data_IF_275528299392
#
_entry.id   IF_275528299392
#
_cell.length_a   1.000
_cell.length_b   1.000
_cell.length_c   1.000
_cell.angle_alpha   90.00
_cell.angle_beta   90.00
_cell.angle_gamma   90.00
#
_symmetry.space_group_name_H-M   'P 1'
#
loop_
_entity.id
_entity.type
_entity.pdbx_description
1 polymer ?
#
# COMPACT_ATOMS: atom_id res chain seq x y z
N UNK A 1 -2.30 12.04 4.24
CA UNK A 1 -2.78 11.08 5.43
C UNK A 1 -1.78 10.48 5.95
N UNK A 2 -1.71 10.64 7.04
CA UNK A 2 -0.56 10.07 8.06
C UNK A 2 -0.95 8.10 7.63
N UNK A 3 0.12 7.33 7.69
CA UNK A 3 -0.50 5.93 7.84
C UNK A 3 -0.29 5.77 9.01
N UNK A 4 -0.50 6.15 10.02
CA UNK A 4 -0.44 6.04 11.38
C UNK A 4 -1.83 6.78 12.11
N UNK A 5 -2.62 7.24 10.93
CA UNK A 5 -3.77 8.01 11.54
C UNK A 5 -4.69 7.02 11.73
N UNK A 6 -5.09 7.00 12.91
CA UNK A 6 -6.43 6.32 13.10
C UNK A 6 -7.78 7.00 13.22
N UNK A 7 -8.64 6.69 12.26
CA UNK A 7 -10.42 6.93 11.46
C UNK A 7 -11.15 6.19 12.56
N UNK A 8 -12.30 7.21 13.49
CA UNK A 8 -13.13 6.57 13.79
C UNK A 8 -14.15 7.07 13.50
N UNK A 9 -15.50 5.89 13.22
CA UNK A 9 -16.87 6.15 12.97
C UNK A 9 -17.70 5.08 13.69
N UNK A 10 -18.58 5.97 14.13
CA UNK A 10 -18.79 5.28 15.83
C UNK A 10 -17.78 3.78 16.07
N UNK A 11 -18.71 2.76 16.33
CA UNK A 11 -17.39 1.95 17.35
C UNK A 11 -16.52 0.94 16.99
N UNK A 12 -16.33 1.84 15.20
CA UNK A 12 -15.18 0.98 14.56
C UNK A 12 -14.08 1.88 14.41
N UNK A 13 -12.54 1.45 14.48
CA UNK A 13 -11.26 2.21 14.13
C UNK A 13 -10.90 1.80 12.96
N UNK A 14 -10.30 1.96 12.04
CA UNK A 14 -9.76 1.39 11.05
C UNK A 14 -8.32 1.92 11.11
N UNK A 15 -6.94 1.09 11.11
CA UNK A 15 -5.51 1.70 11.25
C UNK A 15 -4.97 0.72 10.11
N UNK A 16 -3.72 0.58 10.20
CA UNK A 16 -2.76 -0.34 9.34
C UNK A 16 -2.97 -1.63 9.82
N UNK A 17 -3.06 -2.92 8.78
CA UNK A 17 -3.09 -4.10 8.87
C UNK A 17 -2.15 -4.30 9.94
N UNK A 18 -2.05 -4.99 11.53
CA UNK A 18 -0.66 -5.31 11.92
C UNK A 18 -0.49 -7.04 12.11
N UNK A 19 -1.97 -7.58 12.29
CA UNK A 19 -1.74 -9.03 12.24
C UNK A 19 -1.13 -9.96 11.33
N UNK A 20 -0.57 -10.93 12.20
CA UNK A 20 0.16 -11.84 11.87
C UNK A 20 -0.02 -11.93 10.47
N UNK A 21 0.91 -12.23 9.56
CA UNK A 21 0.60 -12.70 8.34
C UNK A 21 0.31 -11.27 7.22
N UNK A 22 0.62 -10.42 7.62
CA UNK A 22 -0.49 -9.59 6.90
C UNK A 22 1.25 -9.13 6.44
N UNK A 23 1.03 -8.67 5.14
CA UNK A 23 2.13 -7.58 4.47
C UNK A 23 2.04 -6.36 4.77
N UNK A 24 3.87 -6.12 4.88
CA UNK A 24 3.68 -4.59 4.69
C UNK A 24 3.29 -3.58 3.23
N UNK A 25 3.68 -2.72 3.11
CA UNK A 25 3.25 -1.86 2.07
C UNK A 25 3.75 -2.24 0.67
N UNK A 26 3.17 -2.39 -0.26
CA UNK A 26 3.79 -3.30 -1.32
C UNK A 26 4.18 -1.95 -2.30
N UNK A 27 5.25 -1.79 -3.33
CA UNK A 27 5.37 -0.66 -3.99
C UNK A 27 5.28 -0.98 -5.60
N UNK A 28 4.94 -0.76 -6.56
CA UNK A 28 4.66 -0.94 -8.00
C UNK A 28 4.94 0.34 -8.99
N UNK A 29 5.16 0.54 -9.93
CA UNK A 29 5.05 1.46 -10.88
C UNK A 29 4.31 0.99 -12.02
N UNK A 30 3.93 1.52 -12.76
CA UNK A 30 3.30 1.43 -14.13
C UNK A 30 3.86 2.52 -15.35
N UNK A 31 4.18 2.08 -16.40
CA UNK A 31 4.66 2.92 -17.24
C UNK A 31 3.12 3.53 -18.03
N UNK A 32 3.28 4.93 -17.91
CA UNK A 32 1.37 5.84 -18.91
C UNK A 32 1.96 5.27 -19.67
N UNK A 33 2.59 5.14 -20.61
CA UNK A 33 2.81 5.17 -22.16
C UNK A 33 2.70 3.69 -22.33
N UNK A 34 3.18 2.87 -22.07
CA UNK A 34 2.74 1.05 -22.96
C UNK A 34 1.85 0.11 -21.64
N UNK A 35 1.58 1.08 -20.17
CA UNK A 35 0.82 0.45 -19.59
C UNK A 35 1.64 -1.10 -18.57
N UNK A 36 2.76 -1.26 -18.67
CA UNK A 36 3.29 -2.24 -18.19
C UNK A 36 4.13 -1.50 -16.95
N UNK A 37 4.10 -2.69 -16.27
CA UNK A 37 4.08 -2.39 -14.71
C UNK A 37 5.49 -3.16 -14.26
N UNK A 38 6.10 -2.78 -13.37
CA UNK A 38 7.14 -3.57 -12.48
C UNK A 38 6.49 -5.02 -11.51
N UNK A 39 7.21 -5.50 -10.90
CA UNK A 39 6.98 -6.18 -10.07
C UNK A 39 6.69 -5.54 -8.98
N UNK A 40 5.68 -6.59 -8.03
CA UNK A 40 5.32 -5.75 -7.15
C UNK A 40 6.36 -5.94 -5.66
N UNK A 41 6.76 -5.04 -4.77
CA UNK A 41 7.82 -4.91 -4.47
C UNK A 41 7.64 -4.26 -2.91
N UNK A 42 8.22 -4.93 -1.60
CA UNK A 42 7.97 -4.28 -0.63
C UNK A 42 9.31 -2.96 -0.01
N UNK A 43 10.83 -3.45 -1.09
CA UNK A 43 11.12 -2.71 -1.39
C UNK A 43 11.27 -1.35 -2.64
N UNK A 44 10.69 -0.22 -2.21
CA UNK A 44 10.51 1.14 -2.94
C UNK A 44 11.49 0.94 -4.06
N UNK A 45 12.87 0.84 -4.02
CA UNK A 45 14.22 0.87 -4.86
C UNK A 45 13.25 0.38 -5.61
N UNK A 46 13.13 -0.74 -5.95
CA UNK A 46 13.23 -2.23 -6.52
C UNK A 46 12.27 -1.68 -7.78
N UNK A 47 10.88 -0.79 -7.92
CA UNK A 47 9.75 -0.54 -9.04
C UNK A 47 11.11 0.87 -9.40
N UNK A 48 11.32 1.55 -8.61
CA UNK A 48 12.28 2.42 -9.56
C UNK A 48 13.21 2.44 -10.56
N UNK A 49 14.01 1.12 -10.04
CA UNK A 49 14.80 0.97 -11.02
C UNK A 49 14.25 0.30 -12.07
N UNK A 50 13.04 -0.60 -11.74
CA UNK A 50 12.30 -1.53 -12.67
C UNK A 50 12.25 0.33 -14.04
N UNK A 51 11.70 1.26 -13.44
CA UNK A 51 11.27 2.49 -14.85
C UNK A 51 12.67 3.02 -15.25
N UNK A 52 13.84 3.11 -14.51
CA UNK A 52 14.68 3.37 -15.05
C UNK A 52 14.92 2.53 -15.87
N UNK A 53 15.31 1.78 -15.57
CA UNK A 53 15.68 0.07 -17.01
C UNK A 53 14.59 0.19 -17.94
N UNK A 54 13.33 0.11 -17.79
CA UNK A 54 12.37 0.92 -18.82
C UNK A 54 12.47 1.54 -19.77
N UNK A 55 12.64 3.44 -19.18
CA UNK A 55 13.10 4.30 -20.10
C UNK A 55 14.33 4.13 -20.68
N UNK A 56 15.29 3.58 -20.37
CA UNK A 56 17.15 2.99 -20.79
C UNK A 56 16.43 2.53 -21.98
N UNK A 57 15.64 1.54 -22.43
CA UNK A 57 15.09 0.82 -23.83
C UNK A 57 14.19 1.38 -24.02
N UNK A 58 13.14 2.10 -23.93
CA UNK A 58 12.42 2.97 -24.29
C UNK A 58 12.82 4.45 -23.89
N UNK A 59 13.25 5.14 -24.83
CA UNK A 59 13.67 6.23 -24.18
C UNK A 59 12.43 7.63 -24.27
N UNK A 60 11.16 7.13 -25.06
CA UNK A 60 10.07 7.40 -25.26
C UNK A 60 9.23 7.57 -24.50
N UNK A 61 9.40 6.51 -22.95
CA UNK A 61 8.65 6.13 -21.83
C UNK A 61 9.33 6.77 -20.67
N UNK A 62 8.80 7.96 -20.68
CA UNK A 62 8.95 8.69 -19.35
C UNK A 62 8.20 8.93 -18.35
N UNK A 63 6.87 8.32 -18.70
CA UNK A 63 6.01 8.97 -17.52
C UNK A 63 5.53 6.97 -16.62
N UNK A 64 5.45 7.70 -15.21
CA UNK A 64 4.97 6.78 -14.38
C UNK A 64 4.04 6.94 -13.59
N UNK A 65 3.50 5.99 -13.06
CA UNK A 65 2.63 5.83 -11.93
C UNK A 65 3.16 5.27 -10.90
N UNK A 66 3.28 5.69 -9.77
CA UNK A 66 3.57 4.95 -8.37
C UNK A 66 2.51 4.68 -8.03
N UNK A 67 2.24 3.51 -7.55
CA UNK A 67 1.25 2.86 -6.41
C UNK A 67 1.66 2.15 -5.85
N UNK A 68 1.02 2.22 -4.51
CA UNK A 68 1.64 1.91 -3.03
C UNK A 68 0.45 0.98 -2.52
N UNK A 69 0.60 -0.24 -2.50
CA UNK A 69 -0.73 -0.72 -1.67
C UNK A 69 -0.38 -1.22 -0.27
N UNK A 70 -1.53 -0.78 0.56
CA UNK A 70 -1.39 -1.14 2.26
C UNK A 70 -2.56 -2.20 2.32
N UNK A 71 -2.10 -2.78 3.47
CA UNK A 71 -3.71 -3.47 4.26
C UNK A 71 -3.62 -2.96 5.27
N UNK A 72 -5.65 -2.98 5.41
CA UNK A 72 -5.96 -1.79 6.54
C UNK A 72 -7.13 -2.78 7.46
N UNK A 73 -6.96 -2.85 8.35
CA UNK A 73 -7.55 -3.46 8.79
C UNK A 73 -8.71 -2.40 10.28
N UNK A 74 -9.87 -3.38 10.26
CA UNK A 74 -10.92 -2.62 11.29
C UNK A 74 -11.32 -3.40 12.21
N UNK A 75 -10.95 -3.22 13.60
CA UNK A 75 -11.35 -3.02 14.57
C UNK A 75 -12.15 -2.23 15.55
N UNK A 76 -12.99 -3.29 16.50
CA UNK A 76 -13.95 -3.04 17.28
C UNK A 76 -12.96 -1.62 18.15
N UNK A 77 -13.92 -0.19 17.98
CA UNK A 77 -13.07 0.78 19.04
C UNK A 77 -13.67 0.69 20.52
N UNK A 78 -12.67 1.35 21.24
CA UNK A 78 -13.39 1.15 23.10
C UNK A 78 -14.47 1.74 23.03
N UNK A 79 -15.12 0.75 24.38
CA UNK A 79 -16.95 0.75 23.93
C UNK A 79 -17.51 0.08 23.36
N UNK A 80 -16.94 -0.80 22.09
CA UNK A 80 -17.58 -1.57 21.43
C UNK A 80 -17.60 -2.70 22.24
N UNK A 81 -19.00 -3.34 21.97
CA UNK A 81 -18.86 -4.48 22.98
C UNK A 81 -18.01 -5.65 22.38
N UNK A 82 -17.96 -5.62 20.99
CA UNK A 82 -17.15 -6.87 20.69
C UNK A 82 -15.95 -6.84 20.67
N UNK A 83 -15.35 -5.97 21.25
CA UNK A 83 -13.89 -5.65 21.70
C UNK A 83 -13.60 -6.37 22.59
N UNK A 84 -14.61 -5.96 23.95
CA UNK A 84 -14.79 -6.90 25.09
C UNK A 84 -14.73 -8.13 25.24
N UNK A 85 -15.18 -8.98 23.92
CA UNK A 85 -15.10 -10.75 23.72
C UNK A 85 -13.99 -10.96 23.10
N UNK A 86 -13.37 -10.25 22.94
CA UNK A 86 -12.12 -10.43 21.92
C UNK A 86 -10.81 -10.71 22.56
N UNK A 87 -10.83 -10.60 24.23
CA UNK A 87 -10.32 -10.34 25.26
C UNK A 87 -10.21 -11.99 25.43
#
# INVERSE_FOLDING_TARGET
MSPRSVLRLADWAITVDREPGASGPVHETECTTCHESSEPSENRTSPEDWALRHTGRNPDHRGYRAITTSLLRVTPAPGNPLREECR
#
